data_IF_720036689474
#
_entry.id   IF_720036689474
#
_cell.length_a   1.000
_cell.length_b   1.000
_cell.length_c   1.000
_cell.angle_alpha   90.00
_cell.angle_beta   90.00
_cell.angle_gamma   90.00
#
_symmetry.space_group_name_H-M   'P 1'
#
loop_
_entity.id
_entity.type
_entity.pdbx_description
1 polymer ?
#
# COMPACT_ATOMS: atom_id res chain seq x y z
N UNK A 1 22.97 30.90 -1.80
CA UNK A 1 22.09 29.75 -1.79
C UNK A 1 22.18 29.07 -3.27
N UNK A 2 23.10 27.94 -3.23
CA UNK A 2 22.89 27.15 -3.93
C UNK A 2 21.83 26.40 -4.59
N UNK A 3 20.97 26.41 -5.40
CA UNK A 3 20.15 25.74 -6.52
C UNK A 3 19.77 24.43 -5.81
N UNK A 4 19.38 23.88 -4.94
CA UNK A 4 19.10 22.74 -5.16
C UNK A 4 17.90 22.36 -6.26
N UNK A 5 18.28 20.77 -7.17
CA UNK A 5 17.89 20.47 -7.80
C UNK A 5 16.84 18.69 -7.61
N UNK A 6 15.48 18.92 -7.49
CA UNK A 6 15.34 17.49 -7.19
C UNK A 6 13.94 17.08 -8.53
N UNK A 7 14.64 15.62 -8.88
CA UNK A 7 13.39 14.93 -9.45
C UNK A 7 12.52 14.05 -8.38
N UNK A 8 11.45 14.32 -8.37
CA UNK A 8 10.49 13.79 -7.71
C UNK A 8 10.00 12.63 -8.40
N UNK A 9 9.98 10.75 -8.12
CA UNK A 9 9.22 9.95 -8.82
C UNK A 9 8.29 9.26 -7.80
N UNK A 10 7.04 9.16 -8.02
CA UNK A 10 6.05 8.22 -7.26
C UNK A 10 6.70 6.83 -7.35
N UNK A 11 6.72 6.14 -6.41
CA UNK A 11 6.53 4.70 -6.40
C UNK A 11 5.91 3.81 -6.93
N UNK A 12 4.52 3.61 -7.20
CA UNK A 12 3.30 2.69 -7.24
C UNK A 12 3.18 3.03 -8.68
N UNK A 13 3.11 2.09 -9.32
CA UNK A 13 2.57 2.35 -10.76
C UNK A 13 3.34 3.06 -11.54
N UNK A 14 4.72 3.55 -10.99
CA UNK A 14 5.89 4.82 -11.85
C UNK A 14 7.11 3.68 -12.05
N UNK A 15 7.76 3.50 -10.63
CA UNK A 15 8.82 2.46 -10.53
C UNK A 15 9.01 0.96 -11.07
N UNK A 16 7.44 0.78 -11.00
CA UNK A 16 7.37 -0.62 -11.69
C UNK A 16 5.83 -0.33 -12.56
N UNK A 17 5.27 -1.57 -13.10
CA UNK A 17 3.94 -1.71 -13.85
C UNK A 17 3.00 -1.42 -13.20
N UNK A 18 2.24 -0.57 -13.24
CA UNK A 18 0.37 -0.48 -12.43
C UNK A 18 -0.59 -2.04 -12.23
N UNK A 19 0.13 -2.54 -13.43
CA UNK A 19 -1.02 -3.70 -13.93
C UNK A 19 -0.02 -4.94 -13.70
N UNK A 20 0.80 -5.16 -12.80
CA UNK A 20 1.68 -6.20 -12.50
C UNK A 20 0.93 -7.13 -10.88
N UNK A 21 -0.34 -6.80 -10.97
CA UNK A 21 -1.45 -7.79 -10.47
C UNK A 21 -0.61 -7.51 -8.69
N UNK A 22 -0.14 -6.36 -8.15
CA UNK A 22 0.56 -5.80 -6.85
C UNK A 22 -0.58 -5.00 -6.25
N UNK A 23 -1.22 -4.22 -6.71
CA UNK A 23 -2.75 -3.72 -5.78
C UNK A 23 -3.23 -3.92 -5.69
N UNK A 24 -3.69 -4.94 -6.39
CA UNK A 24 -4.95 -6.27 -5.88
C UNK A 24 -4.19 -7.01 -5.06
N UNK A 25 -3.29 -7.36 -4.97
CA UNK A 25 -2.79 -8.73 -3.93
C UNK A 25 -2.70 -7.77 -1.94
N UNK A 26 -2.09 -6.40 -2.66
CA UNK A 26 -2.52 -5.42 -1.43
C UNK A 26 -3.82 -5.16 -0.73
N UNK A 27 -4.78 -4.77 -2.07
CA UNK A 27 -6.38 -5.14 -1.42
C UNK A 27 -6.76 -6.39 -1.25
N UNK A 28 -6.02 -7.92 -1.73
CA UNK A 28 -6.64 -8.51 -0.93
C UNK A 28 -6.31 -9.10 0.89
N UNK A 29 -4.82 -8.77 0.92
CA UNK A 29 -3.78 -8.44 2.10
C UNK A 29 -4.83 -7.67 3.42
N UNK A 30 -5.39 -6.21 2.95
CA UNK A 30 -6.13 -5.16 3.62
C UNK A 30 -7.06 -6.52 3.92
N UNK A 31 -7.95 -6.75 3.02
CA UNK A 31 -9.21 -7.30 3.46
C UNK A 31 -8.86 -8.53 4.45
N UNK A 32 -7.81 -9.46 3.97
CA UNK A 32 -7.79 -10.34 5.59
C UNK A 32 -7.10 -9.43 6.41
N UNK A 33 -6.36 -8.50 6.52
CA UNK A 33 -6.00 -7.66 7.74
C UNK A 33 -7.30 -7.44 9.04
N UNK A 34 -8.14 -7.03 7.92
CA UNK A 34 -9.18 -6.53 8.91
C UNK A 34 -10.00 -7.71 9.41
N UNK A 35 -9.91 -9.12 9.00
CA UNK A 35 -10.65 -10.11 9.39
C UNK A 35 -9.98 -10.44 10.59
N UNK A 36 -8.40 -10.48 10.53
CA UNK A 36 -7.57 -11.15 11.34
C UNK A 36 -7.24 -10.55 12.32
N UNK A 37 -6.94 -9.00 12.30
CA UNK A 37 -7.23 -8.36 13.68
C UNK A 37 -8.28 -8.54 14.90
N UNK A 38 -7.77 -9.11 15.45
CA UNK A 38 -8.93 -9.39 16.73
C UNK A 38 -8.72 -8.58 17.67
N UNK A 39 -8.78 -7.21 17.67
CA UNK A 39 -8.53 -5.61 18.26
C UNK A 39 -9.36 -4.69 17.84
N UNK A 40 -9.07 -4.16 18.73
CA UNK A 40 -10.47 -2.46 18.39
C UNK A 40 -12.11 -3.17 17.81
N UNK A 41 -12.24 -2.00 16.84
CA UNK A 41 -13.24 -2.33 15.82
C UNK A 41 -12.93 -3.65 14.79
N UNK A 42 -12.06 -3.98 14.33
CA UNK A 42 -11.85 -5.16 13.44
C UNK A 42 -12.45 -6.27 14.00
N UNK A 43 -12.57 -6.64 15.58
CA UNK A 43 -13.59 -7.43 16.07
C UNK A 43 -14.92 -7.73 15.99
N UNK A 44 -15.24 -7.17 15.26
CA UNK A 44 -16.71 -7.17 14.90
C UNK A 44 -16.76 -7.43 13.25
N UNK A 45 -15.61 -8.17 12.49
CA UNK A 45 -15.34 -8.26 11.25
C UNK A 45 -14.75 -9.73 10.95
N UNK A 46 -15.99 -10.67 10.60
CA UNK A 46 -15.25 -12.33 10.14
C UNK A 46 -15.48 -12.63 9.39
N UNK A 47 -15.48 -11.55 8.26
CA UNK A 47 -15.57 -12.54 6.83
C UNK A 47 -15.35 -11.15 5.73
N UNK A 48 -14.60 -11.93 4.77
CA UNK A 48 -13.74 -10.76 4.21
C UNK A 48 -14.71 -10.17 3.27
N UNK A 49 -16.33 -10.54 3.20
CA UNK A 49 -17.56 -9.78 2.45
C UNK A 49 -17.44 -8.58 3.05
N UNK A 50 -17.94 -8.99 4.58
CA UNK A 50 -17.89 -7.81 5.73
C UNK A 50 -16.15 -6.96 5.64
N UNK A 51 -15.20 -6.96 5.86
CA UNK A 51 -14.45 -6.59 5.63
C UNK A 51 -14.29 -5.54 4.28
N UNK A 52 -14.67 -6.43 2.58
CA UNK A 52 -14.92 -5.21 1.58
C UNK A 52 -16.27 -4.61 1.48
N UNK A 53 -17.47 -4.37 2.30
CA UNK A 53 -18.03 -3.80 2.97
C UNK A 53 -17.89 -2.84 3.40
N UNK A 54 -16.89 -2.42 4.40
CA UNK A 54 -16.46 -1.68 5.36
C UNK A 54 -15.49 -0.98 4.95
N UNK A 55 -14.97 -1.65 3.89
CA UNK A 55 -12.96 -0.90 3.82
C UNK A 55 -13.77 -0.11 1.81
N UNK A 56 -14.61 -0.44 1.59
CA UNK A 56 -14.93 0.37 -0.02
C UNK A 56 -15.07 1.48 -0.03
N UNK A 57 -16.36 2.14 1.40
CA UNK A 57 -16.59 3.25 1.40
C UNK A 57 -15.67 4.08 2.16
N UNK A 58 -14.54 3.86 2.54
CA UNK A 58 -13.57 4.41 3.48
C UNK A 58 -12.26 4.58 2.50
N UNK A 59 -12.46 3.40 1.65
CA UNK A 59 -10.94 3.86 0.45
C UNK A 59 -11.47 4.86 -0.04
N UNK A 60 -12.99 4.65 -0.78
CA UNK A 60 -13.62 5.87 -1.87
C UNK A 60 -13.77 7.02 -1.35
N UNK A 61 -13.46 7.28 -0.28
CA UNK A 61 -13.79 8.64 0.77
C UNK A 61 -12.00 9.19 0.91
N UNK A 62 -11.16 8.39 0.93
CA UNK A 62 -9.92 8.74 1.63
C UNK A 62 -8.81 8.27 1.14
N UNK A 63 -8.89 7.67 -0.41
CA UNK A 63 -7.89 7.27 -1.66
C UNK A 63 -6.69 6.93 -0.54
N UNK A 64 -6.41 6.30 0.56
CA UNK A 64 -5.70 5.79 1.35
C UNK A 64 -6.44 4.50 2.78
N UNK A 65 -6.48 3.83 2.54
CA UNK A 65 -6.86 3.23 3.32
C UNK A 65 -6.68 2.66 4.94
N UNK A 66 -5.12 2.96 5.31
CA UNK A 66 -4.54 3.03 6.76
C UNK A 66 -4.86 4.37 7.06
N UNK A 67 -4.96 5.73 5.98
CA UNK A 67 -5.41 7.24 7.06
C UNK A 67 -7.28 6.82 7.22
N UNK A 68 -8.41 6.23 6.15
CA UNK A 68 -9.23 6.13 6.32
C UNK A 68 -9.65 5.48 7.40
N UNK A 69 -9.13 4.05 8.13
CA UNK A 69 -9.32 3.86 8.76
C UNK A 69 -9.13 3.73 10.72
N UNK A 70 -8.10 4.81 10.31
CA UNK A 70 -7.80 5.47 11.27
C UNK A 70 -8.61 6.44 11.74
N UNK A 71 -9.17 7.79 10.74
CA UNK A 71 -9.87 8.32 10.82
C UNK A 71 -11.56 7.95 10.55
N UNK A 72 -11.80 6.72 10.85
CA UNK A 72 -13.29 6.20 10.99
C UNK A 72 -12.94 5.47 12.51
N UNK A 73 -11.91 5.77 12.83
CA UNK A 73 -11.77 5.25 14.88
C UNK A 73 -11.47 4.03 14.91
N UNK A 74 -10.74 3.11 13.25
CA UNK A 74 -10.29 1.87 13.88
C UNK A 74 -8.53 2.15 14.48
N UNK A 75 -8.38 1.26 15.72
CA UNK A 75 -6.93 1.43 15.41
C UNK A 75 -6.26 0.64 14.65
N UNK A 76 -4.88 0.94 14.72
CA UNK A 76 -3.67 0.08 13.72
C UNK A 76 -2.59 -0.08 14.27
N UNK A 77 -2.00 -1.20 14.31
CA UNK A 77 -0.53 -1.64 14.72
C UNK A 77 0.49 -1.14 13.91
N UNK A 78 0.67 -0.22 13.72
CA UNK A 78 1.53 0.45 12.74
C UNK A 78 2.46 -0.32 11.80
N UNK A 79 3.38 -1.23 12.34
CA UNK A 79 4.78 -2.05 12.12
C UNK A 79 3.32 -3.00 11.46
N UNK A 80 2.74 -3.98 12.14
CA UNK A 80 2.12 -5.16 12.04
C UNK A 80 0.97 -5.02 10.87
N UNK A 81 0.38 -3.87 10.58
CA UNK A 81 -0.18 -3.56 9.54
C UNK A 81 0.64 -3.56 8.13
N UNK A 82 1.82 -2.87 7.87
CA UNK A 82 2.53 -2.46 7.13
C UNK A 82 3.28 -3.40 7.08
N UNK A 83 3.40 -4.12 7.77
CA UNK A 83 4.31 -5.92 7.30
C UNK A 83 3.46 -6.99 6.88
N UNK A 84 2.28 -7.00 7.24
CA UNK A 84 0.60 -7.68 6.73
C UNK A 84 0.29 -7.56 5.62
N UNK A 85 -0.25 -6.55 4.66
CA UNK A 85 -0.45 -6.06 3.91
C UNK A 85 0.75 -6.25 2.47
N UNK A 86 1.71 -6.03 2.87
CA UNK A 86 2.88 -6.07 1.90
C UNK A 86 3.28 -7.43 1.38
N UNK A 87 3.06 -8.97 2.32
CA UNK A 87 3.18 -9.76 2.30
C UNK A 87 2.91 -10.29 0.72
N UNK A 88 4.24 -11.17 -0.12
CA UNK A 88 4.01 -11.31 -1.24
C UNK A 88 4.79 -10.27 -2.58
N UNK A 89 5.26 -9.38 -1.45
CA UNK A 89 5.90 -8.27 -2.85
C UNK A 89 6.82 -9.03 -3.84
N UNK A 90 7.42 -9.77 -3.33
CA UNK A 90 8.56 -10.57 -4.28
C UNK A 90 8.09 -10.94 -4.94
N UNK A 91 6.71 -11.55 -5.12
CA UNK A 91 6.01 -12.11 -6.54
C UNK A 91 5.87 -11.17 -7.49
N UNK A 92 5.02 -10.41 -7.31
CA UNK A 92 5.34 -8.98 -8.37
C UNK A 92 6.58 -7.81 -8.60
N UNK A 93 6.97 -7.70 -7.80
CA UNK A 93 8.01 -6.30 -7.67
C UNK A 93 9.24 -7.36 -8.16
N UNK A 94 10.38 -6.93 -9.17
CA UNK A 94 11.06 -7.88 -9.91
C UNK A 94 12.33 -6.68 -10.12
N UNK A 95 13.37 -7.34 -10.21
CA UNK A 95 14.36 -6.43 -10.57
C UNK A 95 14.37 -5.89 -11.97
N UNK A 96 14.36 -4.89 -12.32
CA UNK A 96 14.58 -4.25 -13.37
C UNK A 96 15.72 -3.20 -13.45
N UNK A 97 16.60 -4.05 -14.24
CA UNK A 97 18.21 -3.49 -14.64
C UNK A 97 18.25 -2.08 -15.63
N UNK A 98 17.14 -2.02 -16.44
CA UNK A 98 17.26 -0.70 -17.43
C UNK A 98 16.61 0.15 -16.78
N UNK A 99 15.61 -0.27 -15.80
CA UNK A 99 15.56 1.55 -14.77
C UNK A 99 16.45 1.54 -13.58
N UNK A 100 17.46 0.55 -12.97
CA UNK A 100 18.57 1.01 -12.70
C UNK A 100 19.19 1.90 -13.18
N UNK A 101 19.52 1.24 -14.32
CA UNK A 101 20.44 1.90 -15.41
C UNK A 101 20.44 3.39 -15.61
N UNK A 102 18.98 3.66 -16.38
CA UNK A 102 18.39 4.88 -15.75
C UNK A 102 18.72 5.93 -15.07
N UNK A 103 18.01 5.38 -13.62
CA UNK A 103 18.26 6.39 -11.97
C UNK A 103 19.46 6.22 -12.02
N UNK A 104 20.62 5.58 -12.24
CA UNK A 104 22.09 5.66 -12.03
C UNK A 104 22.55 6.62 -12.77
N UNK A 105 22.37 7.02 -14.35
CA UNK A 105 22.66 7.84 -15.17
C UNK A 105 21.78 9.46 -15.11
N UNK A 106 20.91 9.26 -13.82
CA UNK A 106 20.50 10.78 -13.64
C UNK A 106 21.10 11.40 -12.47
N UNK A 107 22.25 10.41 -11.96
CA UNK A 107 23.29 11.20 -10.62
C UNK A 107 23.91 12.46 -11.21
N UNK A 108 23.80 13.05 -12.10
CA UNK A 108 24.19 14.42 -12.34
C UNK A 108 23.35 15.39 -12.89
N UNK A 109 21.91 15.69 -12.03
CA UNK A 109 21.01 16.29 -11.84
C UNK A 109 21.21 16.81 -10.90
#
# INVERSE_FOLDING_TARGET
>A
MENVKVCLFDLDGCLYDADNGYTEAIHANILNYMVTATYSKFTSITTVDQARSIWRPIFDKYNLTKRGLLAEGYEIREKEYDEFIRQGEELYIKRDDRLREVLMGMKGV
#
